data_IF_257239180230
#
_entry.id   IF_257239180230
#
_cell.length_a   1.000
_cell.length_b   1.000
_cell.length_c   1.000
_cell.angle_alpha   90.00
_cell.angle_beta   90.00
_cell.angle_gamma   90.00
#
_symmetry.space_group_name_H-M   'P 1'
#
loop_
_entity.id
_entity.type
_entity.pdbx_description
1 polymer ?
#
# COMPACT_ATOMS: atom_id res chain seq x y z
N UNK A 1 31.16 79.55 21.12
CA UNK A 1 31.44 79.19 19.33
C UNK A 1 31.68 77.92 19.14
N UNK A 2 32.28 77.58 20.29
CA UNK A 2 33.09 76.46 19.97
C UNK A 2 32.34 74.80 20.80
N UNK A 3 31.46 74.79 21.53
CA UNK A 3 30.22 73.85 21.09
C UNK A 3 29.73 72.89 20.47
N UNK A 4 29.01 74.28 19.75
CA UNK A 4 28.02 73.84 18.65
C UNK A 4 29.08 73.09 17.59
N UNK A 5 30.50 72.89 17.08
CA UNK A 5 30.97 71.86 16.32
C UNK A 5 31.21 70.62 16.69
N UNK A 6 31.66 70.19 17.97
CA UNK A 6 31.46 68.98 18.01
C UNK A 6 30.42 68.06 18.61
N UNK A 7 28.95 69.08 18.40
CA UNK A 7 27.84 68.28 18.66
C UNK A 7 27.47 67.62 17.10
N UNK A 8 27.47 68.52 16.49
CA UNK A 8 27.55 68.39 14.98
C UNK A 8 28.59 66.80 14.44
N UNK A 9 29.98 66.82 14.47
CA UNK A 9 30.94 65.64 14.41
C UNK A 9 30.51 64.51 15.34
N UNK A 10 29.76 64.67 16.56
CA UNK A 10 29.49 63.34 17.12
C UNK A 10 28.14 63.13 16.62
N UNK A 11 27.20 63.78 16.25
CA UNK A 11 26.28 62.82 15.16
C UNK A 11 26.62 62.44 13.40
N UNK A 12 27.66 62.93 12.75
CA UNK A 12 28.15 62.52 11.95
C UNK A 12 29.17 61.24 12.12
N UNK A 13 29.50 61.00 13.10
CA UNK A 13 30.46 60.09 13.27
C UNK A 13 29.62 58.98 14.14
N UNK A 14 28.58 59.23 14.51
CA UNK A 14 27.62 58.23 14.84
C UNK A 14 25.99 57.77 13.90
N UNK A 15 26.11 58.32 12.82
CA UNK A 15 25.50 58.03 11.77
C UNK A 15 26.32 57.08 10.33
N UNK A 16 27.52 56.53 10.86
CA UNK A 16 28.51 55.87 9.65
C UNK A 16 28.45 54.12 10.54
N UNK A 17 28.03 54.24 12.23
CA UNK A 17 27.53 52.52 12.18
C UNK A 17 26.46 52.25 12.29
N UNK A 18 25.14 52.91 11.74
CA UNK A 18 24.20 52.20 11.32
C UNK A 18 23.89 51.74 10.09
N UNK A 19 24.32 51.66 9.10
CA UNK A 19 23.97 51.00 7.93
C UNK A 19 24.95 49.91 6.84
N UNK A 20 25.73 49.35 7.78
CA UNK A 20 25.76 48.06 7.82
C UNK A 20 24.73 46.52 7.96
N UNK A 21 23.42 46.37 8.25
CA UNK A 21 22.66 45.63 7.92
C UNK A 21 23.69 44.66 7.50
N UNK A 22 24.22 43.38 7.61
CA UNK A 22 24.75 42.24 7.24
C UNK A 22 23.09 41.12 6.88
N UNK A 23 22.12 41.73 6.02
CA UNK A 23 20.92 41.04 5.77
C UNK A 23 21.50 39.84 5.27
N UNK A 24 23.27 39.39 5.22
CA UNK A 24 23.24 37.77 4.94
C UNK A 24 23.63 37.20 5.83
N UNK A 25 23.61 37.46 7.02
CA UNK A 25 23.30 36.11 8.53
C UNK A 25 22.37 35.50 8.63
N UNK A 26 21.22 36.16 8.14
CA UNK A 26 20.03 35.53 7.96
C UNK A 26 19.43 34.51 6.58
N UNK A 27 20.15 34.86 5.90
CA UNK A 27 19.61 34.01 4.51
C UNK A 27 19.92 32.87 3.60
N UNK A 28 20.88 32.56 5.04
CA UNK A 28 21.28 31.18 4.32
C UNK A 28 20.67 30.31 5.06
N UNK A 29 20.19 29.67 3.83
CA UNK A 29 19.05 28.53 3.71
C UNK A 29 19.83 27.17 4.62
N UNK A 30 19.20 26.93 5.95
CA UNK A 30 19.71 25.80 6.97
C UNK A 30 20.70 24.89 6.34
N UNK A 31 21.87 24.98 6.56
CA UNK A 31 23.19 24.10 5.77
C UNK A 31 22.74 22.41 5.95
N UNK A 32 21.83 22.15 6.49
CA UNK A 32 21.28 20.84 6.44
C UNK A 32 19.82 19.97 5.86
N UNK A 33 19.46 20.89 5.14
CA UNK A 33 17.57 21.53 4.78
C UNK A 33 17.90 21.82 3.52
N UNK A 34 17.54 21.64 2.21
CA UNK A 34 17.45 21.36 1.05
C UNK A 34 15.92 22.84 1.10
N UNK A 35 16.21 24.23 0.05
CA UNK A 35 15.37 24.88 0.39
C UNK A 35 14.45 24.45 -0.33
N UNK A 36 13.03 24.97 -0.15
CA UNK A 36 12.26 24.17 -0.94
C UNK A 36 12.31 25.02 -2.54
N UNK A 37 12.52 26.32 -3.03
CA UNK A 37 12.63 26.77 -3.96
C UNK A 37 13.94 26.29 -4.87
N UNK A 38 15.17 25.71 -4.29
CA UNK A 38 16.11 24.53 -4.87
C UNK A 38 15.00 23.48 -5.33
N UNK A 39 14.31 22.93 -4.70
CA UNK A 39 13.75 21.87 -4.70
C UNK A 39 13.08 21.53 -6.18
N UNK A 40 12.19 22.81 -6.53
CA UNK A 40 11.39 22.42 -7.43
C UNK A 40 11.96 22.81 -8.70
N UNK A 41 13.01 23.51 -8.63
CA UNK A 41 13.98 24.24 -9.80
C UNK A 41 14.93 22.95 -10.80
N UNK A 42 14.85 21.68 -9.79
CA UNK A 42 16.06 20.97 -10.07
C UNK A 42 14.84 19.42 -10.25
N UNK A 43 15.44 19.05 -11.49
CA UNK A 43 14.56 17.89 -12.03
C UNK A 43 15.19 16.55 -11.19
N UNK A 44 16.07 16.55 -10.45
CA UNK A 44 16.76 15.38 -9.68
C UNK A 44 15.95 15.55 -8.38
N UNK A 45 16.02 17.05 -7.96
CA UNK A 45 15.57 16.52 -6.81
C UNK A 45 14.19 16.74 -6.25
N UNK A 46 13.35 17.13 -7.31
CA UNK A 46 11.65 16.44 -7.54
C UNK A 46 11.69 14.84 -8.10
N UNK A 47 12.85 14.30 -8.25
CA UNK A 47 12.50 12.87 -8.54
C UNK A 47 12.45 12.32 -6.91
N UNK A 48 13.75 12.67 -5.97
CA UNK A 48 13.83 12.29 -4.71
C UNK A 48 12.63 12.50 -3.76
N UNK A 49 11.94 14.10 -4.45
CA UNK A 49 10.44 14.69 -3.36
C UNK A 49 9.81 13.90 -3.52
N UNK A 50 9.53 12.69 -4.71
CA UNK A 50 8.57 12.20 -4.98
C UNK A 50 8.66 10.86 -4.26
N UNK A 51 10.15 10.09 -4.13
CA UNK A 51 10.13 8.82 -4.07
C UNK A 51 9.96 8.38 -2.36
N UNK A 52 9.69 9.16 -1.60
CA UNK A 52 9.31 8.98 -0.01
C UNK A 52 7.75 8.60 -0.25
N UNK A 53 6.78 8.97 -1.05
CA UNK A 53 5.79 8.29 -1.48
C UNK A 53 5.22 7.07 -1.87
N UNK A 54 6.01 6.54 -3.18
CA UNK A 54 6.16 4.75 -3.50
C UNK A 54 7.07 4.36 -1.85
N UNK A 55 7.54 4.97 -1.46
CA UNK A 55 8.29 4.27 0.24
C UNK A 55 7.33 3.74 1.21
N UNK A 56 6.35 4.93 1.32
CA UNK A 56 5.58 4.94 2.50
C UNK A 56 3.80 3.73 1.67
N UNK A 57 4.31 3.24 0.48
CA UNK A 57 3.01 2.27 -0.15
C UNK A 57 3.88 1.06 0.99
N UNK A 58 2.21 0.70 1.42
CA UNK A 58 2.17 -1.03 1.83
C UNK A 58 3.54 -1.82 1.27
N UNK A 59 4.23 -2.52 1.77
CA UNK A 59 5.49 -3.14 1.26
C UNK A 59 4.63 -4.75 0.95
N UNK A 60 3.56 -4.97 1.18
CA UNK A 60 2.73 -5.93 0.81
C UNK A 60 3.16 -6.89 1.84
N UNK A 61 4.07 -7.20 2.79
CA UNK A 61 4.63 -8.03 3.81
C UNK A 61 4.49 -7.69 5.20
N UNK A 62 4.53 -6.48 5.66
CA UNK A 62 3.74 -5.88 7.07
C UNK A 62 2.24 -6.25 6.89
N UNK A 63 1.61 -6.11 6.13
CA UNK A 63 0.09 -6.10 6.19
C UNK A 63 -0.21 -7.94 6.23
N UNK A 64 0.60 -9.12 5.54
CA UNK A 64 0.49 -10.35 5.46
C UNK A 64 1.25 -10.75 6.23
N UNK A 65 2.38 -10.27 7.48
CA UNK A 65 2.97 -10.80 8.69
C UNK A 65 1.93 -11.18 10.00
N UNK A 66 1.13 -11.70 10.05
CA UNK A 66 0.84 -11.53 11.53
C UNK A 66 1.41 -12.09 12.49
N UNK A 67 1.86 -11.09 13.24
CA UNK A 67 2.24 -11.14 14.67
C UNK A 67 0.93 -11.48 15.22
N UNK A 68 0.35 -12.73 14.99
CA UNK A 68 0.03 -13.35 16.23
C UNK A 68 -1.35 -13.05 16.70
N UNK A 69 -1.85 -11.83 16.86
CA UNK A 69 -3.17 -11.20 16.88
C UNK A 69 -3.95 -11.12 16.07
N UNK A 70 -4.00 -11.09 14.91
CA UNK A 70 -5.03 -11.06 13.85
C UNK A 70 -6.30 -10.92 13.62
N UNK A 71 -6.86 -11.66 14.15
CA UNK A 71 -8.28 -11.55 14.63
C UNK A 71 -8.85 -10.58 15.47
N UNK A 72 -8.18 -9.99 16.22
CA UNK A 72 -8.92 -8.69 17.16
C UNK A 72 -8.14 -7.99 16.92
N UNK A 73 -7.13 -7.70 16.47
CA UNK A 73 -6.01 -6.37 15.40
C UNK A 73 -6.98 -6.31 14.24
N UNK A 74 -7.49 -7.20 13.94
CA UNK A 74 -8.53 -6.92 12.41
C UNK A 74 -9.46 -5.64 12.28
N UNK A 75 -9.80 -5.15 13.27
CA UNK A 75 -10.54 -4.12 13.64
C UNK A 75 -9.55 -2.69 13.41
N UNK A 76 -8.12 -2.61 13.00
CA UNK A 76 -7.43 -1.34 13.38
C UNK A 76 -6.05 -1.73 11.99
N UNK A 77 -6.08 -3.20 11.24
CA UNK A 77 -5.95 -3.17 10.33
C UNK A 77 -6.25 -3.25 9.06
N UNK A 78 -5.62 -2.82 8.02
CA UNK A 78 -5.61 -2.90 6.40
C UNK A 78 -5.36 -4.65 6.19
N UNK A 79 -6.37 -5.54 6.57
CA UNK A 79 -6.31 -6.65 6.31
C UNK A 79 -6.79 -6.85 4.77
N UNK A 80 -6.19 -7.43 3.76
CA UNK A 80 -7.18 -8.09 2.57
C UNK A 80 -8.31 -9.27 3.57
N UNK A 81 -9.12 -9.35 2.77
CA UNK A 81 -10.50 -10.11 3.50
C UNK A 81 -9.78 -11.97 3.32
N UNK A 82 -8.98 -11.91 2.99
CA UNK A 82 -8.34 -13.48 3.03
C UNK A 82 -7.97 -13.91 4.61
N UNK A 83 -7.96 -12.95 5.74
CA UNK A 83 -7.38 -13.30 6.49
C UNK A 83 -8.44 -13.78 7.82
N UNK A 84 -9.78 -14.33 7.09
CA UNK A 84 -10.71 -14.61 8.21
C UNK A 84 -11.19 -15.65 8.23
N UNK A 85 -10.93 -16.36 6.81
CA UNK A 85 -11.37 -17.66 6.85
C UNK A 85 -10.68 -18.63 5.92
N UNK A 86 -9.11 -17.58 5.37
CA UNK A 86 -8.73 -18.55 3.99
C UNK A 86 -7.14 -19.03 4.76
N UNK A 87 -6.77 -18.54 5.82
CA UNK A 87 -5.45 -18.54 6.76
C UNK A 87 -5.28 -18.33 7.70
N UNK A 88 -4.81 -19.42 8.67
CA UNK A 88 -4.61 -19.61 10.34
C UNK A 88 -3.01 -18.99 10.21
N UNK A 89 -2.90 -18.87 11.30
CA UNK A 89 -1.29 -18.58 12.17
C UNK A 89 -0.86 -19.79 12.79
N UNK A 90 0.47 -19.89 12.81
CA UNK A 90 1.17 -20.96 13.40
C UNK A 90 0.51 -21.32 14.88
N UNK A 91 0.92 -22.77 15.26
CA UNK A 91 1.21 -23.13 16.74
C UNK A 91 2.08 -21.80 17.67
N UNK A 92 3.12 -21.67 17.29
CA UNK A 92 4.03 -21.16 17.90
C UNK A 92 3.47 -19.68 18.22
N UNK A 93 2.43 -18.93 17.20
CA UNK A 93 1.82 -17.65 17.30
C UNK A 93 0.51 -17.52 17.95
N UNK A 94 0.06 -18.53 17.84
CA UNK A 94 -1.08 -19.24 18.77
C UNK A 94 -1.16 -19.25 20.26
N UNK A 95 0.09 -19.54 20.75
CA UNK A 95 0.94 -19.73 22.20
C UNK A 95 1.26 -18.32 22.38
N UNK A 96 2.34 -17.97 21.80
CA UNK A 96 3.28 -16.57 21.88
C UNK A 96 1.98 -15.62 22.55
N UNK A 97 0.62 -15.13 21.67
CA UNK A 97 -0.41 -13.95 21.25
C UNK A 97 -1.73 -14.29 21.63
N UNK A 98 -2.06 -15.12 21.81
CA UNK A 98 -3.65 -15.39 21.81
C UNK A 98 -4.59 -15.54 23.05
N UNK A 99 -4.01 -16.07 23.81
CA UNK A 99 -5.29 -16.09 25.34
C UNK A 99 -5.05 -14.64 25.84
N UNK A 100 -4.10 -14.65 26.27
CA UNK A 100 -4.28 -12.87 27.08
C UNK A 100 -5.06 -11.80 26.21
N UNK A 101 -4.33 -11.24 25.01
CA UNK A 101 -4.81 -10.44 24.29
C UNK A 101 -6.04 -10.78 23.71
N UNK A 102 -6.86 -12.10 23.27
CA UNK A 102 -8.36 -12.03 22.78
C UNK A 102 -9.25 -11.52 23.97
N UNK A 103 -8.59 -12.10 25.58
CA UNK A 103 -9.49 -11.44 26.48
C UNK A 103 -9.42 -9.78 26.73
N UNK A 104 -8.67 -9.35 26.25
CA UNK A 104 -8.13 -7.90 26.73
C UNK A 104 -8.91 -6.73 26.06
N UNK A 105 -9.04 -6.64 24.41
CA UNK A 105 -9.50 -6.32 24.01
C UNK A 105 -9.41 -4.37 24.40
N UNK A 106 -8.06 -3.68 24.18
CA UNK A 106 -7.98 -2.72 24.67
C UNK A 106 -8.42 -2.10 23.54
N UNK A 107 -9.33 -0.91 23.30
CA UNK A 107 -9.82 0.35 22.70
C UNK A 107 -8.85 0.79 22.25
N UNK A 108 -7.36 1.51 23.26
CA UNK A 108 -6.39 2.22 23.03
C UNK A 108 -5.29 1.83 22.03
N UNK A 109 -5.42 0.42 22.01
CA UNK A 109 -4.41 -0.33 21.09
C UNK A 109 -4.90 -0.24 19.62
N UNK A 110 -6.41 -0.79 19.45
CA UNK A 110 -7.04 -0.06 18.04
C UNK A 110 -6.61 1.54 17.87
N UNK A 111 -7.32 2.22 18.76
CA UNK A 111 -6.92 4.01 18.43
C UNK A 111 -5.52 4.49 17.77
N UNK A 112 -4.36 3.73 19.24
CA UNK A 112 -3.01 3.72 18.43
C UNK A 112 -2.71 3.48 17.03
N UNK A 113 -3.04 2.10 16.67
CA UNK A 113 -2.92 1.96 15.05
C UNK A 113 -3.60 2.54 14.22
N UNK A 114 -4.68 2.96 14.14
CA UNK A 114 -5.62 3.56 13.59
C UNK A 114 -4.65 5.41 13.25
N UNK A 115 -4.16 5.49 14.27
CA UNK A 115 -3.93 7.06 14.73
C UNK A 115 -2.67 7.20 13.84
N UNK A 116 -1.82 6.11 13.50
CA UNK A 116 -0.32 5.67 13.10
C UNK A 116 -1.10 6.03 11.94
N UNK A 117 -1.32 4.96 10.93
CA UNK A 117 -1.56 5.11 9.77
C UNK A 117 -2.49 6.16 9.39
N UNK A 118 -3.15 7.29 9.76
CA UNK A 118 -3.99 8.52 9.52
C UNK A 118 -2.70 9.10 9.61
N UNK A 119 -2.31 9.60 10.28
CA UNK A 119 -0.93 10.27 10.20
C UNK A 119 0.23 10.49 9.27
N UNK A 120 0.38 8.83 9.31
CA UNK A 120 1.28 8.23 7.47
C UNK A 120 0.56 9.12 6.78
N UNK A 121 -0.99 8.82 6.10
CA UNK A 121 -1.69 9.27 5.41
C UNK A 121 -1.44 10.91 4.98
N UNK A 122 -2.01 11.39 5.73
CA UNK A 122 -2.07 12.87 5.84
C UNK A 122 -0.23 13.31 5.95
N UNK A 123 0.40 13.12 6.40
CA UNK A 123 2.04 13.68 6.34
C UNK A 123 1.97 13.39 4.64
N UNK A 124 1.67 12.58 4.07
CA UNK A 124 1.88 12.30 2.84
C UNK A 124 0.77 13.69 1.85
N UNK A 125 -0.67 13.28 1.88
CA UNK A 125 -1.35 14.19 1.43
C UNK A 125 -0.59 15.69 1.45
N UNK A 126 -0.09 15.96 2.54
CA UNK A 126 0.08 17.56 2.52
C UNK A 126 1.83 17.66 1.54
N UNK A 127 2.70 16.98 1.66
CA UNK A 127 3.40 16.72 0.83
C UNK A 127 2.88 17.23 -0.38
N UNK A 128 1.78 15.92 -0.93
CA UNK A 128 1.56 16.11 -2.47
C UNK A 128 0.90 17.43 -2.34
N UNK A 129 0.31 17.95 -2.08
CA UNK A 129 -0.74 19.55 -1.66
C UNK A 129 0.53 20.57 -1.82
N UNK A 130 1.89 20.37 -1.48
CA UNK A 130 2.77 21.42 -1.14
C UNK A 130 3.24 21.08 -2.29
N UNK A 131 3.98 19.98 -3.51
CA UNK A 131 4.03 19.98 -4.69
C UNK A 131 3.14 21.01 -5.73
N UNK A 132 1.92 20.33 -5.93
CA UNK A 132 1.18 20.73 -6.81
C UNK A 132 0.36 22.56 -6.33
N UNK A 133 0.83 23.46 -4.88
CA UNK A 133 0.98 24.16 -4.54
C UNK A 133 2.01 25.35 -5.48
N UNK A 134 3.08 24.34 -5.67
CA UNK A 134 4.34 24.80 -6.69
C UNK A 134 4.59 24.44 -7.68
N UNK A 135 3.39 24.09 -8.81
CA UNK A 135 3.40 23.56 -9.99
C UNK A 135 3.75 24.22 -10.66
N UNK A 136 4.03 25.59 -10.87
CA UNK A 136 3.82 26.53 -11.82
C UNK A 136 5.75 27.26 -11.51
N UNK A 137 6.74 26.54 -10.40
CA UNK A 137 7.79 26.87 -10.28
C UNK A 137 8.31 26.18 -11.00
N UNK A 138 7.99 24.46 -11.38
CA UNK A 138 8.41 23.16 -11.77
C UNK A 138 8.30 23.75 -13.60
N UNK A 139 9.48 23.90 -13.91
CA UNK A 139 9.81 23.42 -15.74
C UNK A 139 9.06 22.41 -16.12
N UNK A 140 8.48 23.33 -17.35
CA UNK A 140 7.64 22.45 -18.29
C UNK A 140 8.21 21.49 -19.14
N UNK A 141 7.38 20.27 -19.64
CA UNK A 141 7.89 19.41 -20.24
C UNK A 141 7.47 18.07 -19.27
N UNK A 142 7.82 16.84 -20.62
CA UNK A 142 7.27 15.60 -19.68
C UNK A 142 7.63 15.11 -18.51
N UNK A 143 8.69 16.03 -17.98
CA UNK A 143 8.90 15.08 -16.45
C UNK A 143 8.19 15.77 -15.60
N UNK A 144 7.20 17.60 -15.69
CA UNK A 144 6.91 17.82 -15.13
C UNK A 144 5.09 17.37 -15.46
N UNK A 145 4.67 16.96 -15.99
CA UNK A 145 3.89 15.80 -16.45
C UNK A 145 3.46 15.06 -15.31
N UNK A 146 5.20 14.12 -15.66
CA UNK A 146 4.72 12.77 -15.06
C UNK A 146 4.93 13.24 -13.89
N UNK A 147 5.37 13.86 -12.95
CA UNK A 147 5.65 14.31 -11.33
C UNK A 147 4.08 14.74 -11.14
N UNK A 148 3.18 15.80 -12.10
CA UNK A 148 2.21 15.82 -11.04
C UNK A 148 1.54 14.91 -11.36
N UNK A 149 1.32 13.87 -12.57
CA UNK A 149 0.76 12.78 -12.59
C UNK A 149 0.60 11.77 -11.54
N UNK A 150 2.00 11.64 -10.92
CA UNK A 150 2.07 10.57 -9.92
C UNK A 150 2.02 11.29 -8.61
N UNK A 151 1.49 12.74 -8.59
CA UNK A 151 1.52 13.60 -7.13
C UNK A 151 -0.39 13.38 -6.85
N UNK A 152 -1.12 13.05 -8.40
CA UNK A 152 -2.48 12.88 -8.13
C UNK A 152 -2.41 11.72 -8.62
N UNK A 153 -2.34 10.52 -8.33
CA UNK A 153 -2.19 9.47 -8.30
C UNK A 153 -1.77 9.03 -6.61
N UNK A 154 -0.96 9.27 -6.12
CA UNK A 154 -0.67 9.23 -4.94
C UNK A 154 -1.76 9.89 -3.88
N UNK A 155 -2.03 11.36 -4.15
CA UNK A 155 -2.90 11.68 -3.23
C UNK A 155 -4.65 10.82 -3.45
N UNK A 156 -4.57 10.55 -4.85
CA UNK A 156 -5.83 9.71 -4.77
C UNK A 156 -5.46 7.97 -4.34
N UNK A 157 -4.82 7.95 -3.93
CA UNK A 157 -3.93 6.49 -3.34
C UNK A 157 -4.21 6.30 -2.28
N UNK A 158 -3.28 7.38 -1.32
CA UNK A 158 -3.88 7.30 0.01
C UNK A 158 -4.92 7.78 0.74
N UNK A 159 -5.40 9.12 0.16
CA UNK A 159 -7.52 9.00 0.41
C UNK A 159 -8.36 7.49 -0.14
N UNK A 160 -7.73 6.76 -0.60
CA UNK A 160 -8.75 5.16 -0.99
C UNK A 160 -8.11 4.58 -0.13
N UNK A 161 -6.91 4.62 0.52
CA UNK A 161 -6.32 3.52 2.09
C UNK A 161 -7.27 4.33 2.80
N UNK A 162 -7.47 5.49 3.33
CA UNK A 162 -8.41 6.30 4.34
C UNK A 162 -9.94 6.03 3.99
N UNK A 163 -10.22 5.32 2.82
CA UNK A 163 -11.53 5.22 2.89
C UNK A 163 -11.82 3.99 3.07
N UNK A 164 -11.01 2.53 2.45
CA UNK A 164 -11.04 1.77 2.99
C UNK A 164 -11.27 1.74 4.53
N UNK A 165 -10.12 2.27 5.24
CA UNK A 165 -10.15 1.91 6.70
C UNK A 165 -10.89 3.12 7.77
N UNK A 166 -11.47 3.99 7.20
CA UNK A 166 -12.05 5.31 7.72
C UNK A 166 -14.03 5.41 7.34
N UNK A 167 -13.64 4.98 6.12
CA UNK A 167 -15.09 6.20 5.40
C UNK A 167 -14.89 7.01 4.93
N UNK A 168 -15.70 8.21 5.13
CA UNK A 168 -15.32 9.68 4.81
C UNK A 168 -14.55 10.23 5.95
N UNK A 169 -12.76 10.69 5.60
CA UNK A 169 -12.84 11.38 7.08
C UNK A 169 -12.55 12.67 6.71
N UNK A 170 -11.44 13.46 6.42
CA UNK A 170 -10.96 15.17 6.51
C UNK A 170 -10.73 15.13 4.90
N UNK A 171 -11.45 15.75 4.13
CA UNK A 171 -11.02 15.90 2.32
C UNK A 171 -9.94 18.08 2.80
N UNK A 172 -8.96 17.36 2.61
CA UNK A 172 -7.92 18.36 2.66
C UNK A 172 -7.14 18.54 1.44
N UNK A 173 -7.80 19.38 0.65
CA UNK A 173 -7.48 19.30 -0.70
C UNK A 173 -6.36 20.53 -1.43
N UNK A 174 -5.66 21.11 0.10
CA UNK A 174 -4.53 22.33 -0.30
C UNK A 174 -3.89 21.99 0.79
N UNK A 175 -2.54 22.80 1.09
CA UNK A 175 -1.10 22.67 2.31
C UNK A 175 -1.90 23.31 3.14
N UNK A 176 -2.32 22.80 4.64
CA UNK A 176 -2.71 23.47 5.92
C UNK A 176 -1.35 23.11 7.07
N UNK A 177 -1.27 24.51 7.87
CA UNK A 177 -0.55 24.58 8.84
C UNK A 177 -1.41 24.21 10.18
N UNK A 178 -1.80 23.72 11.00
CA UNK A 178 -2.64 24.13 12.28
C UNK A 178 -2.25 24.69 12.57
N UNK A 179 -0.82 25.72 13.02
CA UNK A 179 -0.18 26.37 13.82
C UNK A 179 -0.50 27.65 12.95
N UNK A 180 -1.17 27.96 11.85
CA UNK A 180 -1.05 29.15 11.19
C UNK A 180 -2.68 29.69 11.13
N UNK A 181 -3.03 28.57 10.82
CA UNK A 181 -4.82 28.44 10.49
C UNK A 181 -5.58 27.17 11.29
N UNK A 182 -6.41 28.02 12.40
CA UNK A 182 -7.43 27.49 13.09
C UNK A 182 -8.54 26.27 12.53
N UNK A 183 -8.37 26.43 11.28
CA UNK A 183 -9.41 25.83 10.48
C UNK A 183 -9.89 24.32 10.54
N UNK A 184 -11.10 23.99 11.04
CA UNK A 184 -11.63 22.57 11.55
C UNK A 184 -12.52 22.10 10.29
N UNK A 185 -11.48 20.91 10.19
CA UNK A 185 -12.37 20.19 8.61
C UNK A 185 -13.12 19.18 9.72
N UNK A 186 -14.16 19.38 8.57
CA UNK A 186 -15.83 18.38 9.17
C UNK A 186 -14.90 16.86 8.06
N UNK A 187 -15.67 15.61 8.72
CA UNK A 187 -15.48 14.88 7.92
C UNK A 187 -16.34 15.15 6.76
N UNK A 188 -15.72 14.44 5.49
CA UNK A 188 -16.07 14.71 4.59
C UNK A 188 -17.76 13.62 4.31
N UNK A 189 -18.85 13.31 3.14
CA UNK A 189 -19.13 12.35 3.19
C UNK A 189 -18.45 11.08 2.28
N UNK A 190 -19.14 9.94 2.15
CA UNK A 190 -18.57 8.86 1.43
C UNK A 190 -18.22 9.59 0.00
N UNK A 191 -19.30 9.77 -0.25
CA UNK A 191 -19.62 10.27 -1.59
C UNK A 191 -18.71 11.30 -2.42
N UNK A 192 -18.47 12.30 -1.26
CA UNK A 192 -17.37 13.26 -1.55
C UNK A 192 -15.86 12.68 -1.68
N UNK A 193 -15.88 11.54 -0.80
CA UNK A 193 -14.56 10.57 -0.65
C UNK A 193 -13.90 10.36 -2.49
N UNK A 194 -15.17 9.11 -2.63
CA UNK A 194 -15.27 8.25 -4.13
C UNK A 194 -15.51 9.63 -4.78
N UNK A 195 -16.08 10.89 -5.31
CA UNK A 195 -15.78 11.36 -6.03
C UNK A 195 -14.30 12.33 -6.03
N UNK A 196 -13.71 12.53 -5.62
CA UNK A 196 -12.51 12.93 -5.55
C UNK A 196 -11.16 12.41 -5.59
N UNK A 197 -11.15 10.64 -5.15
CA UNK A 197 -10.05 9.69 -5.75
C UNK A 197 -10.44 9.55 -6.83
N UNK A 198 -11.80 9.56 -7.46
CA UNK A 198 -11.65 9.21 -8.96
C UNK A 198 -11.73 10.55 -10.01
N UNK A 199 -11.74 11.67 -9.72
CA UNK A 199 -11.12 12.41 -9.70
C UNK A 199 -9.67 12.76 -9.98
N UNK A 200 -9.23 12.55 -9.05
CA UNK A 200 -7.66 12.83 -8.60
C UNK A 200 -6.95 11.38 -9.44
N UNK A 201 -7.87 10.44 -9.53
CA UNK A 201 -7.20 9.16 -10.53
C UNK A 201 -7.55 9.58 -11.86
N UNK A 202 -8.57 9.98 -12.67
CA UNK A 202 -8.57 10.41 -13.60
C UNK A 202 -7.27 11.78 -14.34
N UNK A 203 -7.04 12.80 -13.55
CA UNK A 203 -6.42 13.93 -13.49
C UNK A 203 -4.76 12.78 -13.74
N UNK A 204 -4.49 12.12 -12.73
CA UNK A 204 -3.32 11.06 -13.01
C UNK A 204 -3.35 10.25 -14.56
N UNK A 205 -4.76 9.83 -14.70
CA UNK A 205 -4.37 8.95 -16.33
C UNK A 205 -4.03 9.60 -17.41
N UNK A 206 -4.76 11.27 -17.21
CA UNK A 206 -4.29 12.00 -18.59
C UNK A 206 -3.24 12.40 -18.59
N UNK A 207 -2.53 12.61 -17.23
CA UNK A 207 -1.44 12.83 -17.50
C UNK A 207 0.29 12.18 -17.42
N UNK A 208 -0.29 11.07 -16.89
CA UNK A 208 0.82 9.16 -16.73
C UNK A 208 0.53 8.83 -18.41
N UNK A 209 2.30 8.21 -18.48
CA UNK A 209 2.43 7.32 -20.07
C UNK A 209 1.93 6.07 -19.61
N UNK A 210 1.52 5.90 -20.75
CA UNK A 210 1.28 4.28 -20.69
C UNK A 210 2.08 2.88 -20.37
N UNK A 211 3.66 3.76 -21.34
CA UNK A 211 5.38 3.22 -21.28
C UNK A 211 5.85 4.02 -20.53
N UNK A 212 7.24 3.63 -19.46
CA UNK A 212 7.68 3.79 -18.70
C UNK A 212 9.36 3.08 -19.68
N UNK A 213 9.96 4.36 -19.51
CA UNK A 213 11.39 3.99 -19.52
C UNK A 213 12.01 3.04 -18.53
N UNK A 214 13.39 2.38 -19.49
CA UNK A 214 13.69 1.25 -18.62
C UNK A 214 14.12 1.63 -17.36
N UNK A 215 14.91 3.27 -16.93
CA UNK A 215 14.96 4.06 -15.59
C UNK A 215 13.81 4.40 -14.73
N UNK A 216 12.57 4.37 -15.04
CA UNK A 216 11.37 4.50 -14.08
C UNK A 216 10.47 3.32 -14.16
N UNK A 217 11.35 2.06 -14.03
CA UNK A 217 10.32 1.09 -13.64
C UNK A 217 9.55 0.92 -12.73
N UNK A 218 8.72 0.90 -12.56
CA UNK A 218 8.01 1.09 -10.79
C UNK A 218 7.37 2.18 -10.40
N UNK A 219 7.75 3.21 -11.55
CA UNK A 219 7.05 4.12 -11.45
C UNK A 219 5.40 4.07 -11.75
N UNK A 220 4.46 5.09 -11.13
CA UNK A 220 2.58 5.07 -11.55
C UNK A 220 2.62 5.18 -12.69
N UNK A 221 1.69 4.11 -13.40
CA UNK A 221 1.16 4.50 -15.09
C UNK A 221 0.45 5.29 -15.26
N UNK A 222 -0.31 5.51 -16.48
CA UNK A 222 -2.08 5.24 -16.41
C UNK A 222 -2.76 4.00 -16.64
N UNK A 223 -1.95 2.58 -16.32
CA UNK A 223 -2.97 1.58 -15.82
C UNK A 223 -2.95 1.76 -14.63
N UNK A 224 -2.18 1.76 -13.61
CA UNK A 224 -2.13 1.81 -12.41
C UNK A 224 -3.16 2.66 -11.55
N UNK A 225 -3.33 4.04 -12.12
CA UNK A 225 -4.38 5.49 -12.28
C UNK A 225 -5.69 4.28 -12.44
N UNK A 226 -6.02 4.22 -13.69
CA UNK A 226 -7.02 3.15 -14.53
C UNK A 226 -7.84 2.31 -13.15
N UNK A 227 -6.45 1.62 -12.58
CA UNK A 227 -6.85 0.19 -11.74
C UNK A 227 -7.20 0.99 -10.67
N UNK A 228 -6.89 1.97 -10.08
CA UNK A 228 -7.03 2.82 -8.59
C UNK A 228 -8.76 3.21 -8.66
N UNK A 229 -8.74 3.75 -10.34
CA UNK A 229 -10.15 4.64 -10.03
C UNK A 229 -11.39 2.90 -9.89
N UNK A 230 -11.15 1.69 -11.17
CA UNK A 230 -12.04 0.90 -11.02
C UNK A 230 -11.93 0.04 -9.36
N UNK A 231 -11.08 -0.27 -9.21
CA UNK A 231 -10.86 -0.85 -7.47
C UNK A 231 -11.95 0.12 -6.71
N UNK A 232 -11.57 1.61 -6.24
CA UNK A 232 -12.35 2.32 -5.89
C UNK A 232 -13.67 2.27 -5.92
N UNK A 233 -14.61 2.57 -7.04
CA UNK A 233 -15.77 2.21 -7.56
C UNK A 233 -16.52 0.28 -7.37
N UNK A 234 -15.11 -0.54 -7.59
CA UNK A 234 -15.53 -1.83 -6.75
C UNK A 234 -15.56 -1.91 -5.65
N UNK A 235 -15.19 -1.46 -4.88
CA UNK A 235 -15.08 -1.32 -3.03
C UNK A 235 -16.63 -1.10 -2.93
N UNK A 236 -16.75 0.36 -3.05
CA UNK A 236 -17.87 0.92 -2.95
C UNK A 236 -19.21 0.44 -3.29
N UNK A 237 -19.07 -0.18 -4.15
CA UNK A 237 -20.24 -0.74 -4.93
C UNK A 237 -20.52 -2.26 -3.72
N UNK A 238 -20.05 -2.09 -3.20
CA UNK A 238 -20.39 -3.31 -2.04
C UNK A 238 -21.77 -2.95 -1.70
N UNK A 239 -22.82 -4.09 -0.72
CA UNK A 239 -23.76 -4.14 -0.16
C UNK A 239 -23.57 -3.39 1.22
N UNK A 240 -22.48 -3.56 1.88
CA UNK A 240 -21.85 -3.19 3.17
C UNK A 240 -21.75 -1.61 3.15
N UNK A 241 -21.59 -1.03 2.34
CA UNK A 241 -21.56 0.52 2.22
C UNK A 241 -22.85 0.66 2.12
N UNK A 242 -23.72 0.26 1.68
CA UNK A 242 -24.94 1.01 0.99
C UNK A 242 -25.98 1.27 2.21
N UNK A 243 -27.15 2.27 2.12
CA UNK A 243 -28.11 2.32 3.10
C UNK A 243 -27.44 2.77 4.39
N UNK A 244 -26.61 3.69 4.37
CA UNK A 244 -25.84 3.86 5.98
C UNK A 244 -26.94 5.26 6.36
N UNK A 245 -27.41 5.56 7.63
CA UNK A 245 -27.82 6.57 8.32
C UNK A 245 -26.61 7.79 8.07
N UNK A 246 -25.28 7.08 8.62
CA UNK A 246 -24.54 8.13 8.68
C UNK A 246 -23.51 8.36 7.33
N UNK A 247 -23.82 9.68 6.52
CA UNK A 247 -23.10 9.66 4.85
C UNK A 247 -21.20 9.61 5.01
N UNK A 248 -21.15 9.08 6.42
CA UNK A 248 -19.47 9.09 5.76
C UNK A 248 -19.16 7.79 6.61
N UNK A 249 -20.35 6.87 6.46
CA UNK A 249 -19.79 5.49 6.87
C UNK A 249 -19.98 4.43 5.21
N UNK A 250 -20.44 5.28 4.17
CA UNK A 250 -21.43 4.46 3.08
C UNK A 250 -22.45 5.50 2.73
N UNK A 251 -23.10 4.99 1.61
CA UNK A 251 -24.20 5.59 0.78
C UNK A 251 -25.34 5.91 1.65
N UNK A 252 -26.18 7.23 1.48
CA UNK A 252 -27.07 6.74 2.20
C UNK A 252 -28.52 6.05 1.25
N UNK A 253 -28.27 5.78 -0.11
CA UNK A 253 -29.16 4.81 -0.63
C UNK A 253 -28.07 4.13 -1.35
N UNK A 254 -28.93 3.24 -2.15
CA UNK A 254 -28.55 1.82 -2.48
C UNK A 254 -27.63 2.09 -4.24
N UNK A 255 -26.66 2.14 -4.15
CA UNK A 255 -25.80 2.37 -5.31
C UNK A 255 -24.80 1.62 -5.93
N UNK A 256 -25.54 0.21 -6.05
CA UNK A 256 -24.54 -1.11 -6.24
C UNK A 256 -24.44 -1.07 -7.22
N UNK A 257 -25.20 -1.01 -7.93
CA UNK A 257 -25.11 -1.20 -9.88
C UNK A 257 -24.67 -0.15 -10.46
N UNK A 258 -24.91 0.89 -9.96
CA UNK A 258 -24.08 2.07 -10.38
C UNK A 258 -22.73 2.01 -10.53
N UNK A 259 -22.48 1.84 -9.20
CA UNK A 259 -20.80 1.75 -8.90
C UNK A 259 -20.48 0.38 -9.09
N UNK A 260 -21.00 -0.59 -9.68
CA UNK A 260 -20.50 -1.75 -10.36
C UNK A 260 -20.49 -1.50 -12.26
N UNK A 261 -20.97 -0.56 -12.43
CA UNK A 261 -21.15 -0.37 -13.67
C UNK A 261 -19.97 0.48 -14.41
N UNK A 262 -20.00 2.08 -13.63
CA UNK A 262 -18.44 2.40 -13.81
C UNK A 262 -17.34 1.57 -13.19
N UNK A 263 -17.19 0.57 -12.52
CA UNK A 263 -16.08 0.04 -12.46
C UNK A 263 -15.94 -0.75 -13.62
N UNK A 264 -16.87 -1.63 -13.99
CA UNK A 264 -16.52 -1.87 -15.75
C UNK A 264 -16.31 -1.37 -16.67
N UNK A 265 -16.52 -0.18 -16.64
CA UNK A 265 -16.25 0.76 -17.85
C UNK A 265 -14.79 1.40 -17.06
N UNK A 266 -14.40 1.70 -16.22
CA UNK A 266 -12.64 1.86 -16.05
C UNK A 266 -12.51 0.63 -15.97
N UNK A 267 -12.51 -0.54 -16.02
CA UNK A 267 -11.86 -1.67 -16.08
C UNK A 267 -11.81 -2.30 -17.66
N UNK A 268 -13.03 -1.54 -18.40
CA UNK A 268 -12.77 -1.77 -19.74
C UNK A 268 -11.65 -0.72 -20.40
N UNK A 269 -11.27 0.13 -20.36
CA UNK A 269 -10.68 1.47 -20.40
C UNK A 269 -9.07 0.24 -20.14
N UNK A 270 -8.81 -0.21 -19.21
CA UNK A 270 -7.54 -0.50 -18.69
C UNK A 270 -6.93 -1.81 -19.36
N UNK A 271 -8.36 -2.48 -19.73
CA UNK A 271 -7.44 -3.58 -20.38
C UNK A 271 -7.39 -3.11 -22.06
N UNK A 272 -7.98 -1.96 -22.35
CA UNK A 272 -7.31 -1.59 -23.36
C UNK A 272 -5.57 -1.24 -24.00
N UNK A 273 -5.34 -1.35 -22.56
CA UNK A 273 -3.55 -1.30 -22.40
C UNK A 273 -2.90 -2.32 -23.22
N UNK A 274 -1.60 -1.92 -23.21
CA UNK A 274 -0.54 -3.41 -23.25
C UNK A 274 -0.62 -4.16 -22.02
N UNK A 275 -1.32 -4.49 -21.27
CA UNK A 275 -1.36 -6.00 -20.26
C UNK A 275 -1.77 -7.33 -21.17
N UNK A 276 -1.67 -7.89 -20.36
CA UNK A 276 -1.57 -9.23 -20.85
C UNK A 276 -1.21 -10.87 -20.29
N UNK A 277 -2.64 -11.58 -20.10
CA UNK A 277 -2.00 -13.07 -18.79
C UNK A 277 -0.90 -13.67 -19.30
N UNK A 278 -0.13 -14.03 -18.33
CA UNK A 278 1.27 -14.95 -19.15
C UNK A 278 0.38 -15.83 -18.89
N UNK A 279 0.81 -16.64 -20.40
CA UNK A 279 -0.25 -18.05 -20.75
C UNK A 279 1.06 -19.04 -20.34
N UNK A 280 0.09 -20.10 -19.89
CA UNK A 280 0.87 -21.29 -19.69
C UNK A 280 0.95 -22.47 -20.62
N UNK A 281 2.03 -23.00 -20.76
CA UNK A 281 1.99 -23.80 -21.98
C UNK A 281 2.65 -25.28 -21.27
N UNK A 282 2.42 -25.39 -19.91
CA UNK A 282 2.67 -26.99 -19.47
C UNK A 282 2.06 -28.17 -19.64
N UNK A 283 2.08 -28.81 -19.90
CA UNK A 283 1.57 -30.23 -20.48
C UNK A 283 1.08 -31.14 -19.06
N UNK A 284 2.32 -30.97 -18.49
CA UNK A 284 2.00 -32.10 -16.80
C UNK A 284 1.65 -31.06 -15.97
N UNK A 285 1.22 -31.86 -14.29
CA UNK A 285 0.69 -30.99 -13.76
C UNK A 285 2.08 -30.58 -13.06
N UNK A 286 3.21 -30.93 -13.13
CA UNK A 286 4.09 -30.18 -12.37
C UNK A 286 4.78 -29.18 -13.06
N UNK A 287 4.83 -29.32 -14.32
CA UNK A 287 5.39 -27.97 -15.27
C UNK A 287 4.38 -26.65 -15.12
N UNK A 288 2.85 -27.10 -15.03
CA UNK A 288 2.08 -26.05 -14.96
C UNK A 288 2.07 -25.72 -13.60
N UNK A 289 2.30 -26.14 -12.48
CA UNK A 289 2.65 -25.60 -11.47
C UNK A 289 3.86 -25.04 -11.54
N UNK A 290 4.73 -25.17 -11.90
CA UNK A 290 6.29 -24.50 -12.10
C UNK A 290 5.76 -23.08 -12.56
N UNK A 291 5.15 -23.37 -13.86
CA UNK A 291 5.09 -21.75 -14.79
C UNK A 291 4.43 -21.43 -13.72
N UNK A 292 2.92 -21.77 -13.29
CA UNK A 292 2.32 -20.97 -12.35
C UNK A 292 2.88 -19.91 -10.94
N UNK A 293 3.98 -20.57 -10.72
CA UNK A 293 4.60 -20.17 -9.60
C UNK A 293 6.02 -19.09 -10.33
N UNK A 294 6.35 -19.03 -11.46
CA UNK A 294 6.97 -18.23 -12.16
C UNK A 294 6.63 -16.80 -12.35
N UNK A 295 5.10 -17.12 -12.63
CA UNK A 295 4.62 -15.53 -13.22
C UNK A 295 4.39 -14.82 -11.38
N UNK A 296 4.57 -15.47 -10.51
CA UNK A 296 5.24 -14.70 -9.40
C UNK A 296 6.43 -14.49 -8.28
N UNK A 297 6.85 -14.87 -9.33
CA UNK A 297 9.16 -14.48 -9.11
C UNK A 297 9.42 -13.78 -10.12
N UNK A 298 8.38 -13.70 -11.42
CA UNK A 298 9.06 -12.45 -12.61
C UNK A 298 8.37 -10.94 -12.20
N UNK A 299 9.54 -10.01 -12.36
CA UNK A 299 9.16 -8.81 -11.96
C UNK A 299 9.01 -7.69 -12.68
N UNK A 300 7.78 -7.05 -12.75
CA UNK A 300 7.64 -6.27 -14.45
C UNK A 300 7.02 -7.39 -15.46
N UNK A 301 6.28 -8.02 -14.81
CA UNK A 301 5.65 -8.87 -16.36
C UNK A 301 4.77 -8.05 -16.70
N UNK A 302 4.31 -9.36 -18.12
CA UNK A 302 3.18 -8.05 -18.72
C UNK A 302 1.90 -8.30 -18.22
N UNK A 303 1.54 -9.16 -16.88
CA UNK A 303 0.58 -9.22 -16.66
C UNK A 303 0.67 -8.19 -15.46
N UNK A 304 1.54 -7.56 -14.99
CA UNK A 304 2.33 -6.81 -13.73
C UNK A 304 1.67 -5.50 -13.92
N UNK A 305 0.34 -5.08 -13.49
CA UNK A 305 -0.22 -3.37 -13.41
C UNK A 305 0.79 -2.14 -12.57
N UNK A 306 0.74 -3.26 -11.43
CA UNK A 306 1.47 -1.82 -10.45
C UNK A 306 2.09 -3.09 -9.35
N UNK A 307 3.49 -3.05 -9.03
CA UNK A 307 3.93 -4.02 -8.27
C UNK A 307 4.97 -3.34 -7.15
N UNK A 308 5.00 -3.59 -5.98
CA UNK A 308 6.02 -3.38 -4.76
C UNK A 308 7.62 -3.89 -5.62
N UNK A 309 8.67 -3.49 -5.77
CA UNK A 309 9.69 -4.32 -5.95
C UNK A 309 10.56 -4.30 -5.07
N UNK A 310 10.26 -5.40 -4.28
CA UNK A 310 12.12 -5.66 -3.34
C UNK A 310 13.46 -6.08 -4.16
N UNK A 311 14.10 -5.86 -2.98
CA UNK A 311 15.28 -6.35 -3.00
C UNK A 311 15.61 -8.04 -3.08
N UNK A 312 16.83 -8.40 -4.64
CA UNK A 312 16.95 -9.73 -3.85
C UNK A 312 17.58 -10.10 -3.40
N UNK A 313 18.75 -9.01 -2.45
CA UNK A 313 19.60 -9.35 -2.04
C UNK A 313 19.90 -10.09 -0.52
N UNK A 314 18.71 -10.33 0.08
CA UNK A 314 17.86 -10.25 1.04
C UNK A 314 18.55 -9.68 2.45
N UNK A 315 18.67 -8.47 2.46
CA UNK A 315 18.71 -7.12 3.18
C UNK A 315 17.66 -6.84 3.65
N UNK A 316 16.87 -7.12 4.87
CA UNK A 316 15.71 -6.56 5.38
C UNK A 316 16.02 -5.61 6.24
N UNK A 317 16.55 -5.02 6.40
CA UNK A 317 17.37 -4.12 7.05
C UNK A 317 17.56 -2.81 6.71
N UNK A 318 18.43 -2.54 5.57
CA UNK A 318 18.46 -0.94 4.93
C UNK A 318 17.97 -1.40 2.92
N UNK A 319 18.36 -3.01 2.73
CA UNK A 319 18.14 -3.30 1.14
C UNK A 319 16.74 -3.25 0.43
N UNK A 320 15.80 -2.90 1.70
CA UNK A 320 14.14 -3.01 0.97
C UNK A 320 13.91 -4.25 0.67
N UNK A 321 14.42 -5.82 0.87
CA UNK A 321 14.23 -7.14 1.07
C UNK A 321 12.35 -7.34 1.73
N UNK A 322 12.17 -8.39 1.56
CA UNK A 322 10.92 -8.76 1.76
C UNK A 322 11.29 -10.03 2.49
N UNK A 323 10.53 -10.38 3.91
CA UNK A 323 10.91 -11.32 4.69
C UNK A 323 9.97 -12.52 4.78
N UNK A 324 8.83 -12.18 3.73
CA UNK A 324 7.93 -13.27 3.30
C UNK A 324 8.21 -14.75 3.20
N UNK A 325 9.06 -15.08 2.43
CA UNK A 325 10.05 -16.31 2.44
C UNK A 325 10.53 -17.14 3.36
N UNK A 326 10.75 -15.92 4.53
CA UNK A 326 11.69 -16.77 5.66
C UNK A 326 10.82 -16.88 6.99
N UNK A 327 9.52 -16.08 6.98
CA UNK A 327 8.73 -16.15 7.89
C UNK A 327 7.95 -16.83 7.50
N UNK A 328 7.40 -17.81 6.22
CA UNK A 328 6.34 -18.35 6.33
C UNK A 328 6.54 -19.66 6.01
N UNK A 329 8.19 -19.64 5.81
CA UNK A 329 8.36 -21.15 5.83
C UNK A 329 8.65 -21.86 7.38
N UNK A 330 8.71 -23.51 8.08
CA UNK A 330 9.05 -23.47 9.14
C UNK A 330 10.18 -23.84 9.61
N UNK A 331 10.96 -23.37 10.79
CA UNK A 331 11.68 -23.43 11.33
C UNK A 331 12.95 -24.91 11.06
N UNK A 332 11.98 -26.11 10.42
CA UNK A 332 12.89 -27.01 10.06
C UNK A 332 13.22 -27.35 8.45
N UNK A 333 12.73 -26.02 7.91
CA UNK A 333 13.24 -25.91 6.51
C UNK A 333 14.06 -24.08 6.20
N UNK A 334 14.32 -24.09 7.45
CA UNK A 334 15.29 -22.99 7.77
C UNK A 334 14.55 -21.39 7.03
N UNK A 335 13.25 -21.44 7.85
CA UNK A 335 12.32 -20.25 8.00
C UNK A 335 12.27 -20.27 9.65
N UNK A 336 11.47 -18.86 9.83
CA UNK A 336 11.44 -19.08 11.38
C UNK A 336 9.91 -19.64 12.29
N UNK A 337 8.78 -19.05 11.58
CA UNK A 337 7.54 -19.35 12.52
C UNK A 337 6.62 -20.17 11.53
N UNK A 338 6.45 -20.10 10.37
CA UNK A 338 5.28 -20.80 9.29
C UNK A 338 4.13 -20.27 9.79
N UNK A 339 4.52 -18.98 9.07
CA UNK A 339 3.53 -17.67 9.29
C UNK A 339 1.95 -17.53 8.95
N UNK A 340 2.22 -18.76 7.53
CA UNK A 340 1.14 -18.83 7.06
C UNK A 340 0.58 -20.47 6.76
N UNK A 341 -1.02 -20.93 6.91
CA UNK A 341 -1.07 -22.15 7.64
C UNK A 341 -2.48 -21.91 6.36
N UNK A 342 -2.78 -22.64 5.13
CA UNK A 342 -4.11 -22.51 4.59
C UNK A 342 -5.18 -23.03 5.62
N UNK A 343 -6.27 -22.49 5.26
CA UNK A 343 -7.24 -23.15 6.42
C UNK A 343 -7.93 -24.46 5.31
N UNK A 344 -8.74 -25.28 6.16
CA UNK A 344 -9.56 -25.95 5.23
C UNK A 344 -10.16 -25.55 4.31
N UNK A 345 -10.95 -24.01 4.83
CA UNK A 345 -12.10 -23.53 3.48
C UNK A 345 -11.46 -23.23 2.47
N UNK A 346 -10.03 -22.58 2.51
CA UNK A 346 -9.09 -22.05 1.43
C UNK A 346 -8.74 -23.37 0.54
N UNK A 347 -8.60 -24.83 0.90
CA UNK A 347 -8.30 -26.14 0.07
C UNK A 347 -9.46 -26.41 -0.21
N UNK A 348 -10.67 -25.85 0.37
CA UNK A 348 -11.99 -26.91 -0.17
C UNK A 348 -12.42 -25.37 -1.57
N UNK A 349 -12.00 -23.95 -1.71
CA UNK A 349 -12.34 -23.12 -3.00
C UNK A 349 -11.34 -23.87 -4.01
N UNK A 350 -10.49 -24.49 -3.96
CA UNK A 350 -10.01 -25.16 -5.13
C UNK A 350 -10.81 -26.64 -5.32
N UNK A 351 -11.47 -26.51 -6.51
CA UNK A 351 -12.66 -27.60 -7.36
C UNK A 351 -11.55 -28.96 -8.13
N UNK A 352 -12.18 -29.43 -8.20
CA UNK A 352 -11.82 -30.90 -8.95
C UNK A 352 -12.13 -30.52 -10.32
N UNK A 353 -11.23 -30.92 -11.36
CA UNK A 353 -10.70 -30.34 -12.72
C UNK A 353 -12.05 -31.42 -13.44
N UNK A 354 -12.50 -32.35 -12.97
CA UNK A 354 -13.14 -33.18 -13.92
C UNK A 354 -14.57 -32.88 -13.53
N UNK A 355 -14.75 -31.65 -12.13
CA UNK A 355 -16.20 -31.83 -11.67
C UNK A 355 -16.89 -33.02 -10.71
N UNK A 356 -16.26 -33.58 -10.41
CA UNK A 356 -16.66 -34.85 -9.53
C UNK A 356 -16.26 -34.10 -8.48
N UNK A 357 -17.17 -35.26 -7.53
CA UNK A 357 -17.29 -35.26 -6.16
C UNK A 357 -15.76 -34.99 -5.71
N UNK A 358 -15.66 -33.99 -4.20
CA UNK A 358 -14.85 -34.55 -3.56
C UNK A 358 -14.55 -36.08 -3.21
N UNK A 359 -13.27 -36.81 -3.37
CA UNK A 359 -12.81 -38.14 -2.55
C UNK A 359 -12.11 -37.95 -1.54
N UNK A 360 -12.68 -38.28 -0.18
CA UNK A 360 -12.02 -38.19 1.09
C UNK A 360 -11.08 -39.10 1.13
N UNK A 361 -10.87 -40.18 0.36
CA UNK A 361 -9.96 -40.97 0.43
C UNK A 361 -8.64 -40.93 -0.26
N UNK A 362 -8.90 -39.66 -1.64
CA UNK A 362 -7.72 -39.20 -2.46
C UNK A 362 -7.72 -37.80 -2.28
N UNK A 363 -7.60 -36.90 -1.33
CA UNK A 363 -8.49 -35.82 -0.81
C UNK A 363 -7.39 -34.87 -1.74
N UNK A 364 -6.10 -35.10 -2.38
CA UNK A 364 -5.20 -34.03 -3.37
C UNK A 364 -5.09 -34.37 -4.99
N UNK A 365 -6.27 -35.62 -4.89
CA UNK A 365 -5.82 -35.85 -6.44
C UNK A 365 -7.16 -35.26 -6.99
N UNK A 366 -6.53 -34.64 -8.55
CA UNK A 366 -7.39 -33.79 -9.70
C UNK A 366 -7.92 -32.88 -9.02
N UNK A 367 -7.31 -31.73 -8.37
CA UNK A 367 -7.73 -30.35 -7.72
C UNK A 367 -7.28 -29.72 -9.03
N UNK A 368 -7.81 -28.61 -9.42
CA UNK A 368 -7.70 -27.56 -9.97
C UNK A 368 -6.17 -27.33 -9.78
N UNK A 369 -4.99 -27.10 -10.85
CA UNK A 369 -3.48 -26.68 -10.82
C UNK A 369 -2.71 -25.63 -10.01
N UNK A 370 -4.17 -24.47 -9.90
CA UNK A 370 -3.71 -23.48 -8.59
C UNK A 370 -3.50 -24.33 -7.15
N UNK A 371 -4.17 -25.18 -6.82
CA UNK A 371 -3.99 -25.82 -5.74
C UNK A 371 -2.49 -26.11 -5.50
N UNK A 372 -1.94 -27.09 -6.25
CA UNK A 372 -0.83 -27.61 -6.12
C UNK A 372 0.42 -26.20 -6.31
N UNK A 373 0.08 -25.34 -6.89
CA UNK A 373 1.28 -24.56 -6.76
C UNK A 373 1.18 -23.81 -5.02
N UNK A 374 0.16 -23.29 -4.48
CA UNK A 374 -0.30 -22.53 -3.91
C UNK A 374 -0.29 -23.65 -2.25
N UNK A 375 -0.96 -24.76 -2.11
CA UNK A 375 -0.98 -25.62 -0.99
C UNK A 375 0.11 -26.55 -0.73
N UNK A 376 1.04 -26.28 0.39
CA UNK A 376 1.62 -27.30 0.84
C UNK A 376 0.88 -28.79 1.64
N UNK A 377 0.82 -29.88 1.04
CA UNK A 377 0.29 -31.03 1.06
C UNK A 377 0.80 -32.23 1.43
N UNK A 378 -0.35 -32.92 2.52
CA UNK A 378 0.36 -34.30 2.62
C UNK A 378 0.62 -35.17 1.58
N UNK A 379 1.97 -35.71 2.05
CA UNK A 379 2.93 -36.57 0.35
C UNK A 379 3.09 -35.41 -0.69
N UNK A 380 3.15 -34.57 -0.43
CA UNK A 380 4.06 -33.31 -1.48
C UNK A 380 5.54 -33.00 -1.09
N UNK A 381 6.51 -32.78 -1.83
CA UNK A 381 7.64 -32.74 -2.30
C UNK A 381 8.04 -31.19 -1.96
N UNK A 382 8.73 -31.11 -0.63
CA UNK A 382 9.10 -29.17 -0.69
C UNK A 382 10.54 -29.31 -0.08
N UNK A 383 11.03 -28.81 -1.06
CA UNK A 383 12.71 -28.60 -0.93
C UNK A 383 13.34 -30.00 -0.76
N UNK A 384 13.40 -30.67 -1.37
CA UNK A 384 13.88 -32.69 -1.57
C UNK A 384 13.45 -33.25 -0.33
N UNK A 385 12.40 -32.53 0.72
CA UNK A 385 11.64 -33.59 1.67
C UNK A 385 10.18 -33.64 1.33
N UNK A 386 9.67 -35.15 1.51
CA UNK A 386 7.96 -35.57 1.57
C UNK A 386 7.11 -34.97 2.76
N UNK A 387 6.26 -34.39 2.57
CA UNK A 387 5.65 -33.69 3.80
C UNK A 387 4.83 -34.66 4.41
N UNK A 388 5.01 -34.99 5.00
CA UNK A 388 3.99 -35.66 6.60
C UNK A 388 3.17 -35.01 7.18
N UNK A 389 1.98 -34.87 6.97
CA UNK A 389 1.31 -33.58 7.75
C UNK A 389 -0.22 -34.58 8.00
N UNK A 390 -0.47 -35.71 7.81
CA UNK A 390 -0.99 -36.38 8.86
C UNK A 390 -1.04 -36.86 10.65
N UNK A 391 -1.48 -36.96 11.17
CA UNK A 391 -1.69 -37.76 12.53
C UNK A 391 -2.44 -39.35 12.21
N UNK A 392 -2.06 -39.98 12.99
CA UNK A 392 -2.39 -41.35 12.90
C UNK A 392 -3.22 -41.20 14.66
N UNK A 393 -4.27 -41.63 14.90
CA UNK A 393 -4.56 -41.28 16.30
C UNK A 393 -4.51 -43.09 16.64
N UNK A 394 -3.93 -43.52 17.60
CA UNK A 394 -3.60 -44.47 18.27
C UNK A 394 -4.26 -44.21 19.63
N UNK A 395 -5.61 -44.22 20.12
CA UNK A 395 -6.10 -44.48 21.19
C UNK A 395 -6.51 -42.78 21.32
N UNK A 396 -5.43 -42.25 22.68
CA UNK A 396 -5.20 -40.47 22.75
C UNK A 396 -4.42 -39.85 22.53
N UNK A 397 -3.04 -40.93 21.78
CA UNK A 397 -2.05 -40.31 21.37
C UNK A 397 -2.11 -39.52 19.81
N UNK A 398 -1.98 -38.48 19.78
CA UNK A 398 -1.52 -38.36 17.86
C UNK A 398 -0.42 -39.09 17.39
N UNK A 399 0.22 -40.19 16.88
CA UNK A 399 0.61 -39.88 16.42
C UNK A 399 1.18 -39.92 14.96
N UNK A 400 2.93 -39.03 14.70
CA UNK A 400 2.79 -38.50 13.26
C UNK A 400 2.63 -40.05 12.23
N UNK A 401 1.85 -39.70 11.91
CA UNK A 401 1.48 -40.72 10.26
C UNK A 401 2.96 -41.09 9.63
N UNK A 402 3.45 -41.96 9.15
CA UNK A 402 4.28 -42.03 8.64
C UNK A 402 4.24 -42.72 7.60
#
# INVERSE_FOLDING_TARGET
MQLRKYIVSFLICGGIFGLSGCDGLFRDAPYNKLSQETIWGSQLLLDEYVLPWYRNMSNGFSIYMPTSSSLLKGACRDYLPWYGDQITISRADWYNTAYGDILKSISSEITRRGLVNWNNYYARIQSVNLLLENEGKIQEGAHKQRILGEAHFFRAYYYYLLLRQFGGPLLIKNNYDPLIDDKKFPRASYEEMVEFIVEEADLAASLLSDKLEASDIGRATKGAALMLKAKTYFWVASKVFQNKEKSYLGFPDDRSDAMLTEAAKAYDELMKLPYSLIQITGTTQDQIKEQYRQIFLTKNSQESIWEVQHSNDGDFADGFGHKLDRESVSPFFGGTIAAYSPTQNHVDEYNMRDGKPYDPTHPYDNRDYRFYANILYDGCIFRDHEMEIHYNKEGKEEIAGA
#
